data_IF_926588509041
#
_entry.id   IF_926588509041
#
_cell.length_a   1.000
_cell.length_b   1.000
_cell.length_c   1.000
_cell.angle_alpha   90.00
_cell.angle_beta   90.00
_cell.angle_gamma   90.00
#
_symmetry.space_group_name_H-M   'P 1'
#
loop_
_entity.id
_entity.type
_entity.pdbx_description
1 polymer ?
#
# COMPACT_ATOMS: atom_id res chain seq x y z
N UNK A 1 -7.40 6.10 13.53
CA UNK A 1 -7.00 4.67 12.87
C UNK A 1 -5.62 4.51 13.03
N UNK A 2 -4.61 3.46 13.96
CA UNK A 2 -3.57 3.43 13.97
C UNK A 2 -2.68 2.53 12.55
N UNK A 3 -3.64 1.83 12.08
CA UNK A 3 -3.08 1.08 11.46
C UNK A 3 -3.28 1.44 9.94
N UNK A 4 -2.55 0.99 9.03
CA UNK A 4 -3.23 1.02 7.79
C UNK A 4 -2.81 -0.03 6.95
N UNK A 5 -3.70 -1.02 6.23
CA UNK A 5 -3.31 -2.05 5.52
C UNK A 5 -4.02 -1.64 3.75
N UNK A 6 -2.66 -2.11 2.95
CA UNK A 6 -2.47 -1.22 1.63
C UNK A 6 -2.26 -2.44 0.67
N UNK A 7 -3.16 -2.68 -0.02
CA UNK A 7 -2.53 -3.43 -1.21
C UNK A 7 -2.30 -2.51 -2.93
N UNK A 8 -0.94 -2.71 -3.00
CA UNK A 8 -0.33 -2.00 -3.83
C UNK A 8 -0.40 -2.97 -5.40
N UNK A 9 -1.55 -2.48 -6.43
CA UNK A 9 -1.09 -3.63 -7.06
C UNK A 9 0.38 -2.43 -8.59
N UNK A 10 1.32 -2.87 -8.82
CA UNK A 10 2.23 -2.67 -9.65
C UNK A 10 1.36 -1.98 -11.12
N UNK A 11 0.56 -1.61 -11.15
CA UNK A 11 0.07 -1.36 -12.63
C UNK A 11 -0.37 -0.72 -13.08
N UNK A 12 -0.44 0.64 -13.91
CA UNK A 12 -1.13 1.62 -14.43
C UNK A 12 -2.09 1.71 -15.03
N UNK A 13 -3.53 1.91 -14.12
CA UNK A 13 -4.82 2.43 -15.21
C UNK A 13 -5.29 3.40 -15.65
N UNK A 14 -5.35 3.60 -16.91
CA UNK A 14 -5.49 4.67 -17.56
C UNK A 14 -7.14 5.20 -17.21
N UNK A 15 -7.94 4.37 -17.42
CA UNK A 15 -9.30 5.32 -16.93
C UNK A 15 -9.44 5.23 -15.63
N UNK A 16 -8.62 5.58 -14.79
CA UNK A 16 -8.71 5.88 -13.05
C UNK A 16 -9.25 7.08 -13.19
N UNK A 17 -9.79 7.40 -12.34
CA UNK A 17 -11.11 8.57 -12.12
C UNK A 17 -10.93 9.02 -10.94
N UNK A 18 -10.64 8.02 -9.69
CA UNK A 18 -10.51 7.99 -8.24
C UNK A 18 -9.18 7.55 -7.70
N UNK A 19 -8.28 8.71 -6.87
CA UNK A 19 -6.96 8.05 -6.40
C UNK A 19 -7.67 8.18 -4.75
N UNK A 20 -6.29 7.00 -4.24
CA UNK A 20 -6.43 7.46 -2.62
C UNK A 20 -6.05 8.45 -2.12
N UNK A 21 -5.72 9.32 -0.88
CA UNK A 21 -5.37 10.69 -0.81
C UNK A 21 -3.61 10.06 -0.55
N UNK A 22 -2.94 11.10 -0.62
CA UNK A 22 -1.50 11.12 -0.25
C UNK A 22 -1.24 10.75 0.90
N UNK A 23 -0.13 9.90 0.96
CA UNK A 23 -0.06 8.94 2.41
C UNK A 23 1.67 9.09 2.05
N UNK A 24 1.47 10.40 3.45
CA UNK A 24 2.81 10.92 4.09
C UNK A 24 3.61 9.34 4.54
N UNK A 25 4.61 8.69 4.28
CA UNK A 25 5.20 7.91 4.56
C UNK A 25 6.01 8.25 5.90
N UNK A 26 6.58 9.38 5.97
CA UNK A 26 6.82 10.14 7.22
C UNK A 26 6.09 9.74 8.24
N UNK A 27 4.86 10.17 8.32
CA UNK A 27 3.95 9.18 9.44
C UNK A 27 3.82 8.14 9.77
N UNK A 28 4.47 7.03 8.59
CA UNK A 28 3.97 5.48 8.75
C UNK A 28 4.92 5.04 8.75
N UNK A 29 4.76 3.99 9.80
CA UNK A 29 5.73 2.99 9.94
C UNK A 29 5.46 1.16 8.67
N UNK A 30 6.85 1.00 8.09
CA UNK A 30 5.79 0.00 7.57
C UNK A 30 6.40 -1.53 8.40
N UNK A 31 5.12 -2.27 8.95
CA UNK A 31 5.87 -3.33 9.43
C UNK A 31 6.00 -4.37 8.99
N UNK A 32 4.74 -5.16 7.93
CA UNK A 32 4.86 -6.35 6.96
C UNK A 32 5.30 -5.36 5.59
N UNK A 33 6.13 -6.65 4.85
CA UNK A 33 5.74 -6.45 3.33
C UNK A 33 5.79 -7.63 2.43
N UNK A 34 4.65 -8.12 1.65
CA UNK A 34 4.26 -8.89 1.33
C UNK A 34 4.13 -8.84 -0.01
N UNK A 35 5.22 -9.54 -1.50
CA UNK A 35 5.33 -9.00 -2.51
C UNK A 35 4.75 -10.59 -3.04
N UNK A 36 4.16 -10.53 -4.10
CA UNK A 36 3.29 -11.32 -4.75
C UNK A 36 3.46 -11.28 -6.13
N UNK A 37 3.91 -12.06 -7.16
CA UNK A 37 4.23 -11.66 -8.29
C UNK A 37 2.75 -12.32 -9.48
N UNK A 38 2.76 -11.69 -10.44
CA UNK A 38 1.64 -12.34 -11.42
C UNK A 38 1.37 -13.26 -11.79
N UNK A 39 0.59 -14.33 -11.95
CA UNK A 39 0.47 -15.78 -11.64
C UNK A 39 -0.88 -15.64 -12.50
N UNK A 40 -1.46 -17.22 -12.82
CA UNK A 40 -2.41 -17.61 -13.64
C UNK A 40 -3.94 -16.92 -12.99
N UNK A 41 -3.78 -16.31 -11.66
CA UNK A 41 -5.07 -16.25 -10.99
C UNK A 41 -4.90 -14.84 -10.89
N UNK A 42 -3.80 -14.06 -10.76
CA UNK A 42 -3.47 -12.66 -10.03
C UNK A 42 -2.84 -11.86 -11.70
N UNK A 43 -3.55 -11.46 -12.99
CA UNK A 43 -2.51 -11.01 -13.76
C UNK A 43 -1.38 -9.66 -13.26
N UNK A 44 -1.67 -9.10 -12.36
CA UNK A 44 -0.53 -8.12 -11.90
C UNK A 44 0.27 -8.15 -10.90
N UNK A 45 1.59 -7.92 -10.43
CA UNK A 45 2.39 -8.42 -9.60
C UNK A 45 1.57 -6.90 -8.28
N UNK A 46 1.55 -7.68 -7.61
CA UNK A 46 0.48 -6.94 -5.90
C UNK A 46 1.85 -6.90 -4.82
N UNK A 47 1.53 -6.06 -3.92
CA UNK A 47 2.64 -5.94 -2.37
C UNK A 47 1.32 -5.69 -1.75
N UNK A 48 1.19 -6.22 -0.09
CA UNK A 48 0.22 -6.08 0.97
C UNK A 48 1.21 -5.15 1.73
N UNK A 49 1.36 -4.13 2.40
CA UNK A 49 1.81 -3.04 3.02
C UNK A 49 0.75 -3.24 4.38
N UNK A 50 1.02 -3.69 5.30
CA UNK A 50 0.87 -3.28 6.73
C UNK A 50 1.76 -2.54 7.74
N UNK A 51 1.30 -1.08 7.70
CA UNK A 51 1.93 0.23 8.08
C UNK A 51 1.11 0.16 9.35
N UNK A 52 1.95 0.93 10.60
CA UNK A 52 1.65 1.50 12.22
C UNK A 52 1.50 2.87 11.59
N UNK A 53 0.95 3.51 12.57
CA UNK A 53 1.36 5.42 12.25
C UNK A 53 2.17 5.50 13.62
N UNK A 54 3.47 6.17 12.86
CA UNK A 54 4.17 6.78 13.83
C UNK A 54 3.79 7.72 14.76
N UNK A 55 4.03 7.76 15.93
CA UNK A 55 3.31 8.68 17.03
C UNK A 55 4.40 9.37 17.15
N UNK A 56 4.52 10.84 16.49
CA UNK A 56 5.78 11.83 16.56
C UNK A 56 5.69 11.75 18.29
N UNK A 57 6.83 11.31 18.89
CA UNK A 57 7.45 12.07 20.45
C UNK A 57 7.19 13.73 19.96
N UNK A 58 6.65 14.29 20.87
CA UNK A 58 6.46 15.57 20.56
C UNK A 58 8.20 15.69 22.13
#
# INVERSE_FOLDING_TARGET
ADRLYLTRIHHSFPDADTFFPEIDFNLWEIITIERHQADETHRYDYTFLNCLKKYAEK
#
